data_IF_075107998750
#
_entry.id   IF_075107998750
#
_cell.length_a   1.000
_cell.length_b   1.000
_cell.length_c   1.000
_cell.angle_alpha   90.00
_cell.angle_beta   90.00
_cell.angle_gamma   90.00
#
_symmetry.space_group_name_H-M   'P 1'
#
loop_
_entity.id
_entity.type
_entity.pdbx_description
1 polymer ?
#
# COMPACT_ATOMS: atom_id res chain seq x y z
N UNK A 1 -8.53 -2.55 13.16
CA UNK A 1 -8.14 -1.51 12.53
C UNK A 1 -8.95 -1.01 11.64
N UNK A 2 -9.39 0.17 11.22
CA UNK A 2 -9.97 0.56 10.07
C UNK A 2 -9.36 1.15 8.70
N UNK A 3 -9.34 0.59 7.47
CA UNK A 3 -8.91 1.46 6.33
C UNK A 3 -10.20 2.57 5.96
N UNK A 4 -10.15 3.76 5.56
CA UNK A 4 -10.82 4.51 5.27
C UNK A 4 -10.67 5.14 3.93
N UNK A 5 -11.01 5.47 2.68
CA UNK A 5 -10.74 5.51 1.39
C UNK A 5 -11.41 6.93 1.50
N UNK A 6 -10.88 8.09 1.48
CA UNK A 6 -11.39 9.41 1.13
C UNK A 6 -10.50 10.28 -0.06
N UNK A 7 -11.74 10.72 -0.85
CA UNK A 7 -11.91 10.91 -1.39
C UNK A 7 -11.11 12.18 -2.19
N UNK A 8 -10.29 12.51 -3.15
CA UNK A 8 -9.02 13.50 -3.29
C UNK A 8 -10.02 14.63 -3.86
N UNK A 9 -10.81 15.71 -3.63
CA UNK A 9 -11.58 16.69 -4.11
C UNK A 9 -11.27 17.94 -3.02
N UNK A 10 -11.19 19.00 -2.87
CA UNK A 10 -10.89 19.98 -3.30
C UNK A 10 -11.13 20.42 -1.10
N UNK A 11 -10.07 19.98 -0.49
CA UNK A 11 -10.42 21.08 1.04
C UNK A 11 -11.38 20.10 1.89
N UNK A 12 -11.94 19.14 1.55
CA UNK A 12 -12.82 18.62 2.38
C UNK A 12 -12.84 16.80 1.83
N UNK A 13 -11.77 15.70 3.08
CA UNK A 13 -11.76 14.86 2.95
C UNK A 13 -12.81 13.97 3.69
N UNK A 14 -13.89 13.51 2.79
CA UNK A 14 -15.45 12.87 3.20
C UNK A 14 -14.74 11.30 2.57
N UNK A 15 -15.15 10.74 3.77
CA UNK A 15 -14.84 9.02 4.25
C UNK A 15 -16.19 9.06 2.82
N UNK A 16 -15.39 7.65 1.88
CA UNK A 16 -16.11 7.18 0.87
C UNK A 16 -16.52 5.74 1.38
N UNK A 17 -15.69 4.75 1.90
CA UNK A 17 -15.35 3.64 1.99
C UNK A 17 -14.84 4.07 3.34
N UNK A 18 -15.64 2.65 4.57
CA UNK A 18 -14.91 2.35 5.80
C UNK A 18 -14.93 0.54 5.55
N UNK A 19 -13.55 0.33 5.86
CA UNK A 19 -13.73 -1.26 6.42
C UNK A 19 -13.26 -1.76 7.51
N UNK A 20 -13.49 -2.59 8.16
CA UNK A 20 -12.92 -3.12 9.50
C UNK A 20 -12.46 -3.99 9.44
N UNK A 21 -11.08 -4.41 9.65
CA UNK A 21 -10.17 -5.24 9.56
C UNK A 21 -9.87 -5.71 11.03
N UNK A 22 -9.83 -7.07 10.59
CA UNK A 22 -9.38 -7.82 11.94
C UNK A 22 -7.78 -8.38 11.85
N UNK A 23 -7.47 -9.51 12.24
CA UNK A 23 -6.13 -9.95 12.20
C UNK A 23 -6.59 -11.08 11.66
N UNK A 24 -5.62 -11.42 10.49
CA UNK A 24 -5.25 -11.78 9.04
C UNK A 24 -6.85 -11.19 7.86
N UNK A 25 -7.21 -10.44 8.47
CA UNK A 25 -8.17 -9.61 7.23
C UNK A 25 -7.07 -9.61 6.34
N UNK A 26 -7.25 -9.59 5.22
CA UNK A 26 -6.87 -9.22 3.75
C UNK A 26 -7.49 -8.15 2.96
N UNK A 27 -7.15 -7.21 2.69
CA UNK A 27 -8.03 -6.08 1.48
C UNK A 27 -7.11 -6.11 0.42
N UNK A 28 -7.84 -6.26 -0.83
CA UNK A 28 -6.52 -5.78 -2.28
C UNK A 28 -7.97 -4.79 -3.11
N UNK A 29 -7.00 -3.59 -2.88
CA UNK A 29 -7.32 -2.79 -4.18
C UNK A 29 -7.43 -2.57 -5.36
N UNK A 30 -7.91 -3.58 -5.99
CA UNK A 30 -7.81 -3.59 -8.10
C UNK A 30 -8.06 -2.36 -8.26
N UNK A 31 -6.93 -2.25 -9.42
CA UNK A 31 -7.14 -0.75 -10.31
C UNK A 31 -6.28 0.35 -9.91
N UNK A 32 -5.71 1.12 -10.59
CA UNK A 32 -4.73 2.00 -10.83
C UNK A 32 -5.64 2.95 -10.17
N UNK A 33 -7.38 3.34 -10.62
CA UNK A 33 -7.83 4.42 -10.37
C UNK A 33 -8.09 4.70 -9.14
N UNK A 34 -8.38 3.77 -8.10
CA UNK A 34 -8.38 4.09 -6.91
C UNK A 34 -7.77 4.34 -5.67
N UNK A 35 -6.22 4.29 -6.51
CA UNK A 35 -5.42 4.53 -5.67
C UNK A 35 -5.19 6.29 -6.19
N UNK A 36 -5.76 6.54 -7.80
CA UNK A 36 -5.44 8.46 -7.94
C UNK A 36 -6.27 9.07 -7.33
N UNK A 37 -7.19 8.25 -7.17
CA UNK A 37 -8.84 9.40 -7.04
C UNK A 37 -8.94 9.46 -5.48
N UNK A 38 -8.40 8.27 -4.84
CA UNK A 38 -8.55 7.95 -3.27
C UNK A 38 -7.50 7.47 -2.57
N UNK A 39 -7.35 8.43 -1.60
CA UNK A 39 -6.18 8.49 -0.51
C UNK A 39 -6.98 7.28 0.78
N UNK A 40 -5.92 6.44 1.15
CA UNK A 40 -5.97 5.38 1.98
C UNK A 40 -5.54 5.69 3.47
N UNK A 41 -6.17 6.03 4.52
CA UNK A 41 -5.99 6.45 5.86
C UNK A 41 -6.29 4.76 6.77
N UNK A 42 -4.98 4.72 7.49
CA UNK A 42 -5.53 4.09 8.60
C UNK A 42 -5.77 4.38 10.14
N UNK A 43 -7.26 3.76 10.91
CA UNK A 43 -7.30 4.00 12.08
C UNK A 43 -6.94 2.45 12.88
N UNK A 44 -5.81 3.17 13.96
CA UNK A 44 -5.02 2.00 14.84
C UNK A 44 -6.57 1.88 16.25
N UNK A 45 -7.57 0.70 15.81
CA UNK A 45 -8.19 0.93 17.46
C UNK A 45 -7.60 0.28 18.60
N UNK A 46 -6.94 0.28 19.41
CA UNK A 46 -6.05 -0.34 20.30
C UNK A 46 -4.31 -0.60 20.40
N UNK A 47 -4.28 -1.70 20.75
CA UNK A 47 -2.96 -2.21 21.23
C UNK A 47 -2.01 -1.69 19.40
N UNK A 48 -0.84 -2.35 19.18
CA UNK A 48 0.64 -2.06 18.88
C UNK A 48 -0.14 -3.45 17.20
N UNK A 49 -0.06 -3.12 16.10
CA UNK A 49 -0.64 -3.39 15.19
C UNK A 49 0.44 -3.16 13.88
N UNK A 50 0.67 -4.87 13.27
CA UNK A 50 1.45 -4.74 12.75
C UNK A 50 0.44 -4.75 11.36
N UNK A 51 0.34 -4.21 9.44
CA UNK A 51 0.01 -4.57 8.37
C UNK A 51 1.02 -4.30 7.19
N UNK A 52 0.86 -5.25 6.69
CA UNK A 52 2.00 -5.72 5.50
C UNK A 52 0.84 -5.23 4.39
N UNK A 53 1.94 -4.32 3.53
CA UNK A 53 1.48 -3.62 2.32
C UNK A 53 2.37 -4.11 1.33
N UNK A 54 1.53 -4.72 0.47
CA UNK A 54 1.98 -5.16 -1.27
C UNK A 54 1.35 -4.36 -2.28
N UNK A 55 1.97 -4.85 -2.84
CA UNK A 55 1.85 -4.14 -4.82
C UNK A 55 2.40 -4.60 -5.84
N UNK A 56 1.30 -5.57 -6.50
CA UNK A 56 2.43 -5.57 -7.85
C UNK A 56 1.90 -4.46 -8.65
N UNK A 57 3.29 -4.28 -9.76
CA UNK A 57 3.10 -3.38 -10.49
C UNK A 57 3.35 -4.17 -12.06
N UNK A 58 2.03 -4.01 -13.03
CA UNK A 58 2.99 -4.82 -14.27
C UNK A 58 3.30 -4.17 -15.38
N UNK A 59 4.86 -4.37 -15.72
CA UNK A 59 5.59 -3.70 -16.47
C UNK A 59 4.99 -3.63 -17.74
N UNK A 60 4.33 -4.40 -18.36
CA UNK A 60 3.61 -4.15 -19.61
C UNK A 60 2.67 -2.69 -19.61
N UNK A 61 2.16 -2.18 -18.34
CA UNK A 61 1.56 -1.25 -18.56
C UNK A 61 2.16 0.09 -18.80
N UNK A 62 3.39 -0.03 -18.57
CA UNK A 62 4.07 1.34 -18.63
C UNK A 62 4.36 1.38 -19.82
N UNK A 63 4.23 2.31 -19.96
CA UNK A 63 4.20 3.68 -21.68
C UNK A 63 5.37 3.35 -22.07
N UNK A 64 6.31 3.50 -21.28
CA UNK A 64 7.81 3.74 -21.79
C UNK A 64 8.84 2.83 -21.14
N UNK A 65 9.96 2.32 -22.26
CA UNK A 65 11.29 1.49 -21.37
C UNK A 65 11.96 2.21 -20.34
N UNK A 66 11.81 3.00 -20.48
CA UNK A 66 12.72 4.30 -19.45
C UNK A 66 11.80 3.70 -17.88
N UNK A 67 10.78 4.00 -17.93
CA UNK A 67 10.00 3.71 -16.66
C UNK A 67 9.57 2.36 -16.19
N UNK A 68 9.85 1.22 -17.24
CA UNK A 68 10.06 -0.19 -16.97
C UNK A 68 11.61 -0.59 -16.09
N UNK A 69 12.64 0.14 -16.92
CA UNK A 69 13.92 0.26 -16.44
C UNK A 69 14.41 0.38 -15.01
N UNK A 70 13.45 1.89 -14.48
CA UNK A 70 13.67 2.43 -13.52
C UNK A 70 12.58 1.47 -12.37
N UNK A 71 12.07 1.24 -12.56
CA UNK A 71 10.70 0.24 -11.56
C UNK A 71 11.92 -1.26 -11.35
N UNK A 72 12.62 -1.32 -12.44
CA UNK A 72 13.33 -3.02 -12.07
C UNK A 72 14.38 -2.76 -11.71
N UNK A 73 14.85 -1.47 -11.39
CA UNK A 73 15.87 -0.71 -10.16
C UNK A 73 15.44 -0.78 -9.16
N UNK A 74 14.20 0.04 -8.75
CA UNK A 74 13.29 0.32 -7.69
C UNK A 74 13.24 -0.88 -6.86
N UNK A 75 12.58 -1.84 -8.03
CA UNK A 75 12.19 -2.88 -7.42
C UNK A 75 13.06 -4.18 -6.49
N UNK A 76 14.74 -3.92 -6.83
CA UNK A 76 15.06 -4.80 -6.84
C UNK A 76 15.24 -4.87 -5.24
N UNK A 77 15.52 -5.62 -4.56
CA UNK A 77 15.94 -5.66 -3.06
C UNK A 77 17.53 -5.68 -2.79
N UNK A 78 17.99 -4.82 -2.26
CA UNK A 78 18.93 -4.10 -2.34
C UNK A 78 19.74 -5.69 -1.23
N UNK A 79 21.19 -6.30 -1.27
CA UNK A 79 21.76 -6.94 -0.25
C UNK A 79 21.26 -6.44 1.23
N UNK A 80 20.94 -5.50 1.64
CA UNK A 80 21.13 -4.78 3.24
C UNK A 80 20.45 -5.23 3.86
N UNK A 81 19.05 -5.74 3.77
CA UNK A 81 17.90 -6.27 4.47
C UNK A 81 18.39 -7.92 4.53
N UNK A 82 19.43 -8.29 4.62
CA UNK A 82 19.85 -9.81 4.50
C UNK A 82 20.86 -10.07 5.81
N UNK A 83 20.84 -8.57 5.88
CA UNK A 83 21.95 -8.21 7.47
C UNK A 83 20.87 -7.66 8.72
N UNK A 84 20.00 -7.88 8.37
CA UNK A 84 18.82 -8.16 9.30
C UNK A 84 18.82 -9.05 10.16
N UNK A 85 19.20 -9.54 10.95
CA UNK A 85 19.05 -10.99 12.19
C UNK A 85 18.03 -10.66 13.05
N UNK A 86 16.91 -11.01 12.64
CA UNK A 86 15.67 -10.67 13.79
C UNK A 86 15.85 -11.90 15.06
N UNK A 87 15.81 -10.62 16.07
CA UNK A 87 16.63 -11.84 17.29
C UNK A 87 15.58 -12.72 18.37
N UNK A 88 14.24 -12.54 18.29
CA UNK A 88 13.20 -12.93 18.42
C UNK A 88 12.86 -13.27 20.38
N UNK A 89 13.45 -11.68 20.70
CA UNK A 89 12.45 -11.89 22.20
C UNK A 89 11.02 -12.07 22.27
#
# INVERSE_FOLDING_TARGET
MTILLQRLASNCFKDVIEVPMKHGDMMIMHGQAIRKLYEHTVEPMGGRRFSLTYRYIDPNKMMTQADKDDAAVKGAISEAPFRFKYAGN
#
